data_IF_187644010176
#
_entry.id   IF_187644010176
#
_cell.length_a   1.000
_cell.length_b   1.000
_cell.length_c   1.000
_cell.angle_alpha   90.00
_cell.angle_beta   90.00
_cell.angle_gamma   90.00
#
_symmetry.space_group_name_H-M   'P 1'
#
loop_
_entity.id
_entity.type
_entity.pdbx_description
1 polymer ?
#
# COMPACT_ATOMS: atom_id res chain seq x y z
N UNK A 1 24.26 64.14 -0.56
CA UNK A 1 23.62 62.87 -1.78
C UNK A 1 23.08 62.01 -1.48
N UNK A 2 22.16 61.55 -2.86
CA UNK A 2 20.98 60.98 -2.35
C UNK A 2 21.40 59.19 -3.18
N UNK A 3 21.16 57.88 -2.07
CA UNK A 3 21.31 57.09 -2.21
C UNK A 3 19.98 56.45 -3.28
N UNK A 4 20.44 56.16 -4.57
CA UNK A 4 18.89 55.65 -5.42
C UNK A 4 18.80 54.18 -5.39
N UNK A 5 17.90 53.71 -4.96
CA UNK A 5 17.60 52.62 -4.86
C UNK A 5 17.20 52.04 -6.64
N UNK A 6 17.91 51.10 -7.13
CA UNK A 6 17.65 50.87 -8.28
C UNK A 6 16.69 49.43 -7.99
N UNK A 7 15.38 49.54 -7.95
CA UNK A 7 14.93 48.01 -8.52
C UNK A 7 14.80 47.58 -9.70
N UNK A 8 15.66 46.19 -9.88
CA UNK A 8 15.24 45.39 -10.67
C UNK A 8 16.26 43.90 -10.33
N UNK A 9 14.98 43.17 -9.78
CA UNK A 9 15.64 42.12 -9.32
C UNK A 9 14.05 41.06 -9.59
N UNK A 10 14.08 40.10 -10.47
CA UNK A 10 12.91 39.51 -10.94
C UNK A 10 12.52 38.26 -9.47
N UNK A 11 11.72 38.66 -9.21
CA UNK A 11 10.94 37.53 -8.04
C UNK A 11 10.48 36.22 -8.80
N UNK A 12 11.57 35.48 -8.97
CA UNK A 12 11.41 33.75 -9.23
C UNK A 12 10.35 33.02 -8.33
N UNK A 13 9.10 33.01 -9.05
CA UNK A 13 8.19 32.90 -7.98
C UNK A 13 8.67 30.88 -7.46
N UNK A 14 9.15 30.77 -6.91
CA UNK A 14 9.38 28.96 -6.58
C UNK A 14 8.19 28.81 -6.10
N UNK A 15 7.26 27.89 -7.10
CA UNK A 15 5.91 26.91 -6.37
C UNK A 15 6.08 26.22 -6.06
N UNK A 16 6.99 26.06 -4.80
CA UNK A 16 7.01 24.64 -4.47
C UNK A 16 6.04 23.65 -4.85
N UNK A 17 6.59 22.96 -5.41
CA UNK A 17 4.81 21.80 -5.76
C UNK A 17 5.22 20.62 -4.58
N UNK A 18 4.16 20.74 -3.65
CA UNK A 18 4.02 20.00 -2.71
C UNK A 18 3.14 18.77 -3.43
N UNK A 19 4.01 17.75 -3.55
CA UNK A 19 3.84 16.62 -4.08
C UNK A 19 3.18 16.15 -3.10
N UNK A 20 1.65 16.14 -3.09
CA UNK A 20 0.32 15.50 -2.26
C UNK A 20 0.99 13.60 -2.63
N UNK A 21 1.27 13.08 -1.04
CA UNK A 21 1.69 11.64 -1.09
C UNK A 21 0.52 11.11 -1.66
N UNK A 22 0.50 10.67 -3.22
CA UNK A 22 -0.40 9.20 -3.13
C UNK A 22 0.07 8.08 -2.74
N UNK A 23 -1.37 7.23 -2.37
CA UNK A 23 -1.22 6.01 -2.34
C UNK A 23 -0.35 5.35 -3.55
N UNK A 24 0.00 3.55 -2.66
CA UNK A 24 1.18 3.03 -3.79
C UNK A 24 0.50 2.14 -4.96
N UNK A 25 -1.15 2.03 -4.66
CA UNK A 25 -1.18 1.35 -5.60
C UNK A 25 -1.76 2.71 -7.06
N UNK A 26 -2.31 3.49 -6.38
CA UNK A 26 -2.75 4.75 -7.17
C UNK A 26 -1.46 5.12 -7.80
N UNK A 27 -0.04 5.10 -7.12
CA UNK A 27 0.91 5.25 -8.36
C UNK A 27 1.78 4.30 -8.78
N UNK A 28 1.41 3.23 -8.77
CA UNK A 28 1.81 1.69 -9.48
C UNK A 28 0.98 1.90 -10.95
N UNK A 29 -0.24 2.24 -10.63
CA UNK A 29 -0.97 2.20 -11.48
C UNK A 29 -0.83 3.50 -12.86
N UNK A 30 -0.48 4.46 -12.13
CA UNK A 30 -0.09 5.70 -13.08
C UNK A 30 1.32 5.43 -13.87
N UNK A 31 2.57 4.30 -13.34
CA UNK A 31 3.31 4.19 -13.40
C UNK A 31 3.70 3.11 -15.08
N UNK A 32 2.11 2.13 -14.74
CA UNK A 32 2.00 0.91 -15.45
C UNK A 32 0.54 1.81 -16.44
N UNK A 33 0.39 3.00 -16.67
CA UNK A 33 -1.30 3.20 -17.46
C UNK A 33 -0.85 2.96 -18.89
N UNK A 34 -2.00 2.42 -19.09
CA UNK A 34 -2.39 1.66 -20.22
C UNK A 34 -2.26 -0.11 -20.50
N UNK A 35 -1.35 -0.23 -19.63
CA UNK A 35 -1.36 -2.25 -19.03
C UNK A 35 -2.95 -2.78 -18.82
N UNK A 36 -3.45 -3.37 -19.93
CA UNK A 36 -4.81 -3.71 -19.98
C UNK A 36 -4.18 -5.24 -19.31
N UNK A 37 -3.43 -5.96 -18.59
CA UNK A 37 -3.94 -7.03 -18.05
C UNK A 37 -3.78 -6.59 -16.17
N UNK A 38 -3.72 -5.48 -15.97
CA UNK A 38 -3.63 -5.15 -14.35
C UNK A 38 -5.43 -5.06 -14.43
N UNK A 39 -6.09 -5.37 -13.47
CA UNK A 39 -7.41 -4.83 -12.85
C UNK A 39 -7.31 -4.62 -11.85
N UNK A 40 -7.69 -3.46 -11.45
CA UNK A 40 -7.76 -2.16 -10.17
C UNK A 40 -9.27 -2.58 -9.19
N UNK A 41 -9.52 -3.06 -8.22
CA UNK A 41 -10.39 -2.82 -7.62
C UNK A 41 -10.84 -1.95 -6.60
N UNK A 42 -11.33 -1.37 -6.13
CA UNK A 42 -11.26 -0.04 -4.94
C UNK A 42 -12.63 -0.28 -3.81
N UNK A 43 -12.55 -0.71 -2.37
CA UNK A 43 -13.23 -1.10 -1.64
C UNK A 43 -13.43 -0.11 -0.38
N UNK A 44 -14.78 0.77 -0.52
CA UNK A 44 -14.68 1.56 0.52
C UNK A 44 -14.88 1.18 1.68
N UNK A 45 -14.59 1.93 3.11
CA UNK A 45 -15.18 1.10 4.44
C UNK A 45 -16.36 0.92 4.46
N UNK A 46 -17.33 1.25 4.28
CA UNK A 46 -18.89 0.90 4.34
C UNK A 46 -18.46 -0.49 3.31
N UNK A 47 -18.17 -0.83 2.16
CA UNK A 47 -18.10 -2.37 1.64
C UNK A 47 -17.47 -3.19 2.39
N UNK A 48 -16.10 -2.40 2.87
CA UNK A 48 -15.23 -3.70 3.80
C UNK A 48 -16.52 -3.86 5.02
N UNK A 49 -17.49 -3.48 5.60
CA UNK A 49 -18.02 -3.81 6.75
C UNK A 49 -19.17 -4.76 6.37
N UNK A 50 -19.76 -4.52 4.91
CA UNK A 50 -21.12 -5.14 4.47
C UNK A 50 -20.09 -6.52 4.15
N UNK A 51 -18.87 -7.27 3.78
CA UNK A 51 -18.14 -8.01 3.66
C UNK A 51 -18.19 -8.84 4.72
N UNK A 52 -17.62 -7.97 5.98
CA UNK A 52 -17.38 -8.66 7.44
C UNK A 52 -18.56 -8.66 7.71
N UNK A 53 -19.73 -8.43 7.63
CA UNK A 53 -21.31 -8.52 8.23
C UNK A 53 -21.93 -9.91 7.46
N UNK A 54 -21.56 -9.95 6.30
CA UNK A 54 -21.94 -11.01 5.95
C UNK A 54 -20.97 -12.62 5.73
N UNK A 55 -19.77 -12.33 6.18
CA UNK A 55 -19.06 -13.79 5.94
C UNK A 55 -18.40 -13.71 7.47
N UNK A 56 -18.96 -12.95 8.59
CA UNK A 56 -18.58 -13.73 9.62
C UNK A 56 -20.61 -13.60 10.69
N UNK A 57 -20.98 -15.33 10.74
CA UNK A 57 -21.84 -15.07 11.57
C UNK A 57 -21.30 -14.12 13.03
N UNK A 58 -22.82 -13.55 13.25
CA UNK A 58 -22.81 -12.73 14.61
C UNK A 58 -22.38 -13.22 15.76
N UNK A 59 -21.40 -13.83 16.04
CA UNK A 59 -20.58 -14.24 17.14
C UNK A 59 -18.95 -14.00 17.35
N UNK A 60 -18.17 -13.41 16.81
CA UNK A 60 -17.36 -13.08 16.75
C UNK A 60 -16.30 -12.27 15.86
N UNK A 61 -17.10 -10.75 16.55
CA UNK A 61 -16.60 -9.25 15.78
C UNK A 61 -15.55 -8.51 16.46
N UNK A 62 -15.73 -8.29 17.74
CA UNK A 62 -15.00 -7.31 18.95
C UNK A 62 -13.91 -7.37 18.53
N UNK A 63 -12.96 -7.73 17.66
CA UNK A 63 -11.45 -7.47 16.95
C UNK A 63 -11.13 -6.93 15.32
N UNK A 64 -11.91 -7.59 15.08
CA UNK A 64 -12.20 -7.35 12.90
C UNK A 64 -12.95 -6.41 12.63
N UNK A 65 -13.94 -5.93 13.74
CA UNK A 65 -14.91 -4.33 13.56
C UNK A 65 -14.22 -3.11 13.92
N UNK A 66 -13.55 -3.03 14.87
CA UNK A 66 -12.75 -1.92 14.91
C UNK A 66 -11.62 -1.98 14.06
N UNK A 67 -10.60 -2.77 13.79
CA UNK A 67 -9.85 -2.72 12.51
C UNK A 67 -10.34 -2.15 11.50
N UNK A 68 -11.33 -2.33 10.91
CA UNK A 68 -12.03 -2.46 9.91
C UNK A 68 -12.49 -0.56 10.26
N UNK A 69 -12.93 -0.19 11.04
CA UNK A 69 -13.23 1.12 11.17
C UNK A 69 -12.27 2.12 11.21
N UNK A 70 -11.12 1.41 11.41
CA UNK A 70 -9.60 2.12 11.12
C UNK A 70 -9.10 2.09 9.87
N UNK A 71 -9.93 1.46 9.04
CA UNK A 71 -9.19 1.98 7.41
C UNK A 71 -10.24 2.80 6.66
N UNK A 72 -9.65 3.27 5.57
CA UNK A 72 -9.88 4.85 4.93
C UNK A 72 -10.47 4.29 3.68
N UNK A 73 -9.45 2.62 3.13
CA UNK A 73 -9.65 2.30 1.96
C UNK A 73 -8.97 1.25 1.54
N UNK A 74 -9.51 0.00 0.87
CA UNK A 74 -8.63 -1.32 0.24
C UNK A 74 -8.63 -0.64 -0.82
N UNK A 75 -7.10 -1.15 -1.66
CA UNK A 75 -7.24 -1.30 -3.35
C UNK A 75 -6.59 -2.80 -3.25
N UNK A 76 -6.74 -3.49 -4.35
CA UNK A 76 -6.76 -4.43 -5.36
C UNK A 76 -6.39 -4.25 -6.28
N UNK A 77 -5.17 -4.88 -6.52
CA UNK A 77 -4.59 -4.66 -8.39
C UNK A 77 -4.10 -6.70 -8.55
N UNK A 78 -5.14 -6.97 -9.62
CA UNK A 78 -4.48 -8.39 -9.67
C UNK A 78 -4.06 -7.80 -11.45
N UNK A 79 -3.21 -9.15 -11.81
CA UNK A 79 -2.90 -9.69 -13.16
C UNK A 79 -3.28 -11.06 -13.02
N UNK A 80 -3.60 -11.66 -14.44
CA UNK A 80 -3.13 -13.20 -14.21
C UNK A 80 -2.25 -13.65 -14.89
N UNK A 81 -1.76 -12.82 -15.57
CA UNK A 81 -0.43 -12.83 -16.90
C UNK A 81 0.87 -12.21 -16.29
N UNK A 82 1.64 -12.39 -17.07
CA UNK A 82 3.22 -11.89 -16.45
C UNK A 82 3.01 -11.33 -14.95
N UNK A 83 3.09 -12.09 -14.03
CA UNK A 83 2.77 -11.74 -12.61
C UNK A 83 4.49 -11.92 -11.76
N UNK A 84 5.42 -12.16 -12.43
CA UNK A 84 6.92 -11.90 -12.56
C UNK A 84 7.36 -10.41 -12.55
N UNK A 85 6.88 -9.78 -13.92
CA UNK A 85 7.44 -8.53 -14.22
C UNK A 85 6.55 -7.66 -13.52
N UNK A 86 5.51 -7.76 -13.20
CA UNK A 86 4.56 -6.83 -12.10
C UNK A 86 5.05 -6.88 -10.87
N UNK A 87 5.22 -8.09 -10.25
CA UNK A 87 5.85 -8.10 -9.18
C UNK A 87 7.19 -7.56 -9.19
N UNK A 88 8.03 -7.52 -9.61
CA UNK A 88 9.28 -6.74 -9.78
C UNK A 88 9.22 -5.63 -9.77
N UNK A 89 8.09 -4.51 -10.50
CA UNK A 89 7.49 -3.51 -10.59
C UNK A 89 7.42 -2.84 -9.76
N UNK A 90 6.69 -3.59 -8.66
CA UNK A 90 5.88 -2.96 -7.61
C UNK A 90 6.92 -3.03 -6.44
N UNK A 91 7.58 -3.81 -6.69
CA UNK A 91 8.95 -3.97 -5.43
C UNK A 91 9.26 -3.38 -6.08
N UNK A 92 10.31 -2.98 -6.89
CA UNK A 92 11.37 -1.94 -7.20
C UNK A 92 10.45 -0.12 -7.08
N UNK A 93 9.29 -0.34 -7.27
CA UNK A 93 8.67 1.21 -6.92
C UNK A 93 8.42 1.29 -5.30
N UNK A 94 8.64 -0.09 -4.37
CA UNK A 94 8.18 0.22 -3.22
C UNK A 94 9.85 0.68 -2.44
N UNK A 95 10.76 -0.30 -3.03
CA UNK A 95 12.13 -0.24 -3.01
C UNK A 95 12.83 1.24 -3.34
N UNK A 96 12.58 2.22 -4.31
CA UNK A 96 12.99 3.58 -4.86
C UNK A 96 12.20 4.35 -4.06
N UNK A 97 11.03 4.06 -3.70
CA UNK A 97 10.55 5.05 -2.42
C UNK A 97 11.07 4.47 -0.63
N UNK A 98 11.81 3.87 -0.65
CA UNK A 98 12.51 3.45 0.70
C UNK A 98 12.11 4.69 1.73
N UNK A 99 12.75 5.68 1.85
CA UNK A 99 12.28 6.35 2.79
C UNK A 99 10.42 6.53 3.13
N UNK A 100 10.00 6.71 2.01
CA UNK A 100 8.63 6.59 2.52
C UNK A 100 7.82 4.84 2.94
N UNK A 101 8.79 3.93 2.36
CA UNK A 101 7.76 2.47 2.67
C UNK A 101 9.15 1.56 2.94
N UNK A 102 8.64 1.03 4.25
CA UNK A 102 9.77 0.05 4.97
C UNK A 102 9.07 -1.23 4.53
N UNK A 103 10.24 -2.33 4.42
CA UNK A 103 9.81 -3.44 4.50
C UNK A 103 9.41 -4.01 5.38
N UNK A 104 8.84 -5.00 5.80
CA UNK A 104 8.36 -5.46 7.00
C UNK A 104 8.63 -6.40 7.32
N UNK A 105 8.23 -8.11 6.27
CA UNK A 105 8.38 -9.05 5.72
C UNK A 105 8.26 -9.63 4.41
N UNK A 106 9.09 -10.47 4.35
CA UNK A 106 9.47 -11.39 2.83
C UNK A 106 9.64 -12.78 2.98
N UNK A 107 9.23 -13.27 2.10
CA UNK A 107 9.37 -14.80 1.58
C UNK A 107 9.71 -15.02 -0.01
N UNK A 108 10.23 -15.78 -0.31
CA UNK A 108 9.95 -16.35 -1.41
C UNK A 108 10.34 -18.24 -1.12
N UNK A 109 9.18 -18.69 -1.48
CA UNK A 109 9.00 -20.12 -1.52
C UNK A 109 8.48 -20.61 -3.18
N UNK A 110 9.92 -21.23 -3.93
CA UNK A 110 9.26 -21.66 -5.32
C UNK A 110 9.03 -20.59 -6.03
N UNK A 111 7.24 -20.85 -6.55
CA UNK A 111 6.70 -19.97 -7.72
C UNK A 111 6.03 -19.13 -6.97
N UNK A 112 6.02 -18.87 -5.89
CA UNK A 112 5.46 -18.10 -4.85
C UNK A 112 6.20 -17.53 -4.01
N UNK A 113 5.63 -15.82 -4.00
CA UNK A 113 6.66 -14.83 -3.34
C UNK A 113 6.02 -13.55 -2.60
N UNK A 114 6.09 -13.26 -1.94
CA UNK A 114 5.60 -12.16 -0.72
C UNK A 114 6.41 -11.14 -0.60
N UNK A 115 5.99 -9.77 -0.38
CA UNK A 115 6.37 -8.76 0.35
C UNK A 115 5.53 -8.20 1.01
N UNK A 116 5.42 -7.30 2.37
CA UNK A 116 5.43 -6.33 2.98
C UNK A 116 5.43 -5.35 3.37
N UNK A 117 5.47 -3.98 2.84
CA UNK A 117 5.51 -2.89 3.33
C UNK A 117 4.58 -2.19 4.10
N UNK A 118 5.13 -1.40 4.30
CA UNK A 118 4.18 -0.43 5.46
C UNK A 118 5.05 1.43 5.73
N UNK A 119 3.81 2.37 5.49
CA UNK A 119 4.53 3.46 5.43
C UNK A 119 4.08 4.01 6.87
N UNK A 120 4.71 5.08 7.90
CA UNK A 120 4.15 5.57 9.00
C UNK A 120 4.32 6.87 8.95
N UNK A 121 3.64 7.23 9.65
CA UNK A 121 3.56 8.77 10.15
C UNK A 121 3.80 8.86 11.51
N UNK A 122 4.51 9.37 12.16
CA UNK A 122 4.82 9.17 13.67
C UNK A 122 4.61 7.82 13.91
N UNK A 123 3.70 7.64 15.17
CA UNK A 123 3.52 6.42 15.29
C UNK A 123 2.44 5.46 14.84
N UNK A 124 1.79 5.50 13.79
CA UNK A 124 0.50 5.10 13.06
C UNK A 124 1.36 4.58 11.75
N UNK A 125 0.74 3.23 11.61
CA UNK A 125 0.72 2.94 10.19
C UNK A 125 -0.14 3.46 9.26
N UNK A 126 0.07 4.44 8.44
CA UNK A 126 -1.04 5.06 7.24
C UNK A 126 -1.24 4.36 6.20
N UNK A 127 -0.20 3.22 5.66
CA UNK A 127 -0.43 2.54 4.69
C UNK A 127 0.35 1.28 4.68
N UNK A 128 -0.65 0.02 4.34
CA UNK A 128 0.10 -1.20 4.11
C UNK A 128 -0.05 -2.19 2.92
N UNK A 129 1.09 -2.12 2.46
CA UNK A 129 1.16 -3.04 1.04
C UNK A 129 1.48 -4.32 0.94
N UNK A 130 0.44 -5.12 0.44
CA UNK A 130 0.98 -6.74 0.37
C UNK A 130 1.43 -6.50 -1.25
N UNK A 131 2.24 -7.49 -1.59
CA UNK A 131 2.72 -7.88 -2.86
C UNK A 131 2.75 -9.61 -2.94
N UNK A 132 1.87 -9.75 -3.81
CA UNK A 132 2.58 -11.37 -4.11
C UNK A 132 2.23 -12.25 -5.54
N UNK A 133 2.96 -12.72 -5.54
CA UNK A 133 3.12 -13.39 -7.15
C UNK A 133 3.47 -14.83 -6.52
N UNK A 134 2.02 -15.39 -7.30
CA UNK A 134 1.77 -16.93 -7.31
C UNK A 134 2.09 -17.92 -9.02
N UNK A 135 2.69 -18.07 -9.72
CA UNK A 135 3.34 -18.41 -10.49
C UNK A 135 2.94 -17.91 -11.49
N UNK A 136 1.77 -17.36 -12.85
CA UNK A 136 1.91 -16.57 -12.98
C UNK A 136 1.10 -15.01 -12.62
N UNK A 137 0.27 -15.09 -11.75
CA UNK A 137 -0.51 -14.66 -10.93
C UNK A 137 0.29 -13.44 -10.12
N UNK A 138 -0.58 -11.87 -9.91
CA UNK A 138 0.30 -11.17 -9.32
C UNK A 138 -1.21 -10.26 -8.81
N UNK A 139 -0.75 -10.27 -7.07
CA UNK A 139 -1.79 -9.75 -6.41
C UNK A 139 -1.17 -8.42 -5.68
N UNK A 140 -1.39 -6.99 -5.60
CA UNK A 140 -1.34 -5.94 -4.85
C UNK A 140 -3.30 -5.79 -3.82
N UNK A 141 -2.38 -5.87 -2.40
CA UNK A 141 -3.42 -5.71 -1.81
C UNK A 141 -3.01 -4.00 -0.67
N UNK A 142 -3.62 -3.45 -0.86
CA UNK A 142 -2.98 -1.80 -0.36
C UNK A 142 -4.43 -1.18 0.45
N UNK A 143 -3.89 -0.88 1.84
CA UNK A 143 -5.07 -0.70 2.78
C UNK A 143 -4.33 1.18 3.06
N UNK A 144 -5.22 1.68 3.01
CA UNK A 144 -4.96 3.42 3.86
C UNK A 144 -5.96 3.54 5.00
N UNK A 145 -5.49 4.27 6.04
CA UNK A 145 -5.90 4.28 7.65
C UNK A 145 -5.56 4.78 8.69
N UNK A 146 -5.87 4.14 9.63
CA UNK A 146 -4.82 5.12 10.57
C UNK A 146 -4.97 3.50 11.64
N UNK A 147 -3.71 2.74 10.99
CA UNK A 147 -3.24 1.42 11.47
C UNK A 147 -2.36 1.36 12.78
N UNK A 148 -2.37 0.71 13.88
CA UNK A 148 -1.75 -0.12 14.98
C UNK A 148 -1.14 -0.99 14.70
N UNK A 149 0.21 -1.04 15.67
CA UNK A 149 0.96 -2.63 15.08
C UNK A 149 -0.02 -3.48 15.40
N UNK A 150 -1.15 -3.67 16.15
CA UNK A 150 -1.69 -4.76 16.67
C UNK A 150 -2.98 -5.49 15.22
N UNK A 151 -3.25 -4.36 14.31
CA UNK A 151 -3.48 -4.75 13.17
C UNK A 151 -2.34 -5.07 11.88
N UNK A 152 -1.23 -4.87 12.19
CA UNK A 152 -0.30 -5.69 10.75
C UNK A 152 -0.26 -7.05 11.81
N UNK A 153 -0.40 -7.39 13.18
CA UNK A 153 0.00 -8.58 13.70
C UNK A 153 -1.14 -9.71 13.25
N UNK A 154 -2.68 -8.72 13.50
CA UNK A 154 -3.77 -10.09 13.06
C UNK A 154 -3.42 -10.07 11.61
N UNK A 155 -3.02 -9.37 10.70
CA UNK A 155 -2.61 -9.34 9.37
C UNK A 155 -1.77 -10.76 8.56
N UNK A 156 -0.76 -10.90 9.55
CA UNK A 156 0.06 -11.60 9.69
C UNK A 156 -0.04 -12.88 9.93
N UNK A 157 -0.94 -13.36 10.84
CA UNK A 157 -1.63 -14.94 11.42
C UNK A 157 -2.80 -15.39 10.27
N UNK A 158 -2.88 -14.22 9.24
CA UNK A 158 -4.50 -14.46 8.59
C UNK A 158 -3.95 -14.87 6.79
N UNK A 159 -2.74 -13.83 6.79
CA UNK A 159 -2.86 -13.98 5.09
C UNK A 159 -0.53 -13.98 4.95
N UNK A 160 -0.05 -14.35 5.84
CA UNK A 160 1.30 -14.95 5.65
C UNK A 160 1.04 -16.36 6.15
N UNK A 161 2.07 -17.49 5.21
CA UNK A 161 2.30 -18.71 5.63
C UNK A 161 2.67 -18.91 7.50
N UNK A 162 2.94 -19.28 8.58
CA UNK A 162 3.05 -19.54 9.35
C UNK A 162 4.64 -19.13 9.49
N UNK A 163 5.65 -19.03 10.18
CA UNK A 163 7.11 -19.67 9.79
C UNK A 163 7.50 -20.91 9.99
N UNK A 164 7.42 -21.72 9.39
CA UNK A 164 7.92 -22.77 9.45
C UNK A 164 8.87 -22.85 11.15
N UNK A 165 8.38 -23.76 12.56
CA UNK A 165 9.77 -24.00 12.86
C UNK A 165 10.55 -25.02 12.55
N UNK A 166 11.84 -24.48 13.42
CA UNK A 166 12.99 -24.96 12.65
C UNK A 166 12.84 -26.30 12.89
N UNK A 167 12.90 -27.78 12.46
CA UNK A 167 12.91 -28.78 13.16
C UNK A 167 14.50 -29.09 13.16
#
# INVERSE_FOLDING_TARGET
MKLRLWFSGAVFLLVAIIAQAQDFVSKYMDENAGDSTLTRISVSPKMMEEILESSVGKNDTTGVADIIAKLKSMQIVNSREEGDTHFRRAEALARKNSARFKELASYDEGNDRGRIFVREQKDHIVELVLLRQEASQFTVINFTGDMNRDFIEQLRHTMLPAPKEDE
#
